data_IF_890613307157
#
_entry.id   IF_890613307157
#
_cell.length_a   1.000
_cell.length_b   1.000
_cell.length_c   1.000
_cell.angle_alpha   90.00
_cell.angle_beta   90.00
_cell.angle_gamma   90.00
#
_symmetry.space_group_name_H-M   'P 1'
#
loop_
_entity.id
_entity.type
_entity.pdbx_description
1 polymer ?
#
# COMPACT_ATOMS: atom_id res chain seq x y z
N UNK A 1 51.27 -20.02 28.20
CA UNK A 1 51.14 -20.21 26.87
C UNK A 1 50.36 -19.41 26.20
N UNK A 2 50.08 -18.88 25.81
CA UNK A 2 48.82 -18.11 24.92
C UNK A 2 49.26 -18.86 23.54
N UNK A 3 47.79 -19.77 22.88
CA UNK A 3 47.27 -19.67 21.63
C UNK A 3 47.88 -18.79 20.17
N UNK A 4 48.30 -18.93 19.83
CA UNK A 4 48.08 -18.37 18.71
C UNK A 4 47.49 -18.50 17.26
N UNK A 5 46.44 -17.67 17.58
CA UNK A 5 45.06 -17.93 16.88
C UNK A 5 45.58 -17.20 15.23
N UNK A 6 45.98 -17.84 14.60
CA UNK A 6 46.55 -18.19 13.61
C UNK A 6 45.55 -16.99 12.69
N UNK A 7 46.24 -16.25 11.80
CA UNK A 7 45.56 -15.21 11.04
C UNK A 7 45.04 -15.57 10.24
N UNK A 8 45.41 -16.48 9.66
CA UNK A 8 44.17 -17.85 8.69
C UNK A 8 42.78 -17.96 9.01
N UNK A 9 42.78 -17.78 10.19
CA UNK A 9 41.55 -18.23 11.04
C UNK A 9 40.12 -17.24 11.06
N UNK A 10 41.32 -15.92 11.07
CA UNK A 10 40.77 -14.19 11.14
C UNK A 10 40.23 -13.95 9.97
N UNK A 11 41.04 -14.26 8.77
CA UNK A 11 40.77 -14.04 7.31
C UNK A 11 39.74 -14.93 7.20
N UNK A 12 39.77 -16.59 7.03
CA UNK A 12 38.02 -17.03 6.34
C UNK A 12 37.42 -16.66 7.58
N UNK A 13 37.33 -16.43 8.34
CA UNK A 13 35.95 -15.69 9.31
C UNK A 13 35.10 -14.67 8.30
N UNK A 14 36.48 -13.66 7.67
CA UNK A 14 36.08 -12.12 7.14
C UNK A 14 35.30 -12.37 5.99
N UNK A 15 36.05 -13.26 5.13
CA UNK A 15 35.60 -13.81 3.85
C UNK A 15 34.16 -14.35 3.74
N UNK A 16 33.84 -15.02 5.03
CA UNK A 16 32.74 -16.07 5.11
C UNK A 16 31.67 -15.03 5.62
N UNK A 17 31.94 -13.86 6.01
CA UNK A 17 31.25 -12.60 6.63
C UNK A 17 30.96 -11.97 5.41
N UNK A 18 31.73 -11.24 4.57
CA UNK A 18 31.41 -10.63 3.45
C UNK A 18 30.80 -11.23 2.34
N UNK A 19 30.55 -12.98 2.07
CA UNK A 19 30.07 -13.59 1.13
C UNK A 19 28.97 -13.57 1.82
N UNK A 20 28.20 -13.98 2.82
CA UNK A 20 26.81 -13.74 3.44
C UNK A 20 26.38 -12.59 3.37
N UNK A 21 26.87 -10.93 3.61
CA UNK A 21 26.13 -10.26 3.08
C UNK A 21 25.57 -10.00 1.88
N UNK A 22 27.07 -10.08 0.80
CA UNK A 22 26.53 -10.57 -0.75
C UNK A 22 25.91 -11.28 -1.36
N UNK A 23 25.75 -12.00 -0.15
CA UNK A 23 24.47 -13.54 -1.02
C UNK A 23 23.04 -12.51 -0.18
N UNK A 24 22.89 -12.29 0.95
CA UNK A 24 21.83 -11.28 1.71
C UNK A 24 21.10 -10.15 0.66
N UNK A 25 22.03 -9.53 0.14
CA UNK A 25 22.03 -8.58 -0.73
C UNK A 25 21.19 -9.31 -2.33
N UNK A 26 21.98 -10.10 -3.24
CA UNK A 26 21.25 -10.52 -3.82
C UNK A 26 20.14 -10.84 -3.83
N UNK A 27 19.77 -11.74 -2.66
CA UNK A 27 18.13 -12.62 -2.59
C UNK A 27 17.16 -11.29 -1.92
N UNK A 28 17.52 -9.98 -1.44
CA UNK A 28 17.02 -8.98 -1.49
C UNK A 28 16.11 -8.47 -2.66
N UNK A 29 17.33 -8.21 -3.22
CA UNK A 29 17.53 -7.61 -5.03
C UNK A 29 16.19 -9.00 -5.61
N UNK A 30 16.63 -9.85 -5.36
CA UNK A 30 16.03 -10.97 -6.22
C UNK A 30 14.59 -11.12 -6.07
N UNK A 31 14.45 -11.15 -4.60
CA UNK A 31 12.57 -10.82 -4.09
C UNK A 31 12.21 -9.84 -4.65
N UNK A 32 12.26 -8.61 -4.49
CA UNK A 32 11.87 -7.10 -5.63
C UNK A 32 11.33 -7.37 -7.06
N UNK A 33 12.24 -8.19 -7.53
CA UNK A 33 11.91 -9.24 -8.96
C UNK A 33 11.15 -10.05 -9.18
N UNK A 34 10.26 -10.48 -7.93
CA UNK A 34 9.04 -11.21 -8.45
C UNK A 34 7.73 -10.92 -7.96
N UNK A 35 7.32 -9.17 -8.09
CA UNK A 35 6.32 -8.92 -8.04
C UNK A 35 6.49 -8.68 -9.56
N UNK A 36 5.41 -9.64 -9.92
CA UNK A 36 4.69 -10.04 -11.14
C UNK A 36 3.86 -8.80 -11.87
N UNK A 37 3.90 -7.58 -10.95
CA UNK A 37 2.88 -6.30 -10.89
C UNK A 37 4.03 -5.00 -11.45
N UNK A 38 4.02 -4.23 -13.14
CA UNK A 38 4.83 -3.52 -13.14
C UNK A 38 4.74 -2.39 -12.42
N UNK A 39 5.29 -1.10 -12.07
CA UNK A 39 4.95 -0.12 -11.93
C UNK A 39 4.21 1.10 -12.05
N UNK A 40 3.96 0.39 -13.74
CA UNK A 40 2.68 1.51 -14.47
C UNK A 40 1.32 0.48 -13.81
N UNK A 41 1.51 -0.70 -13.35
CA UNK A 41 -0.05 -1.28 -12.90
C UNK A 41 -0.38 -0.78 -12.07
N UNK A 42 0.63 -0.95 -11.17
CA UNK A 42 0.27 -0.32 -9.79
C UNK A 42 -0.26 1.23 -9.57
N UNK A 43 0.13 2.06 -10.47
CA UNK A 43 -0.27 3.33 -10.40
C UNK A 43 -2.20 3.05 -11.28
N UNK A 44 -1.98 2.48 -12.37
CA UNK A 44 -3.69 2.29 -12.98
C UNK A 44 -4.12 0.91 -11.83
N UNK A 45 -4.12 0.84 -11.39
CA UNK A 45 -4.65 0.10 -10.04
C UNK A 45 -5.11 0.95 -8.73
N UNK A 46 -3.69 2.49 -8.68
CA UNK A 46 -4.44 2.99 -7.24
C UNK A 46 -5.51 3.96 -8.15
N UNK A 47 -5.40 4.24 -9.43
CA UNK A 47 -6.44 5.48 -10.14
C UNK A 47 -7.79 4.88 -10.30
N UNK A 48 -7.95 3.00 -10.40
CA UNK A 48 -9.13 2.27 -10.14
C UNK A 48 -9.35 2.62 -8.96
N UNK A 49 -8.71 2.54 -7.68
CA UNK A 49 -9.37 2.57 -6.62
C UNK A 49 -10.06 4.01 -6.09
N UNK A 50 -9.14 5.08 -6.76
CA UNK A 50 -9.62 6.30 -6.73
C UNK A 50 -10.69 6.47 -7.14
N UNK A 51 -10.96 6.04 -8.42
CA UNK A 51 -12.12 6.14 -9.33
C UNK A 51 -13.76 5.25 -8.85
N UNK A 52 -13.43 4.44 -8.01
CA UNK A 52 -14.26 3.43 -7.18
C UNK A 52 -14.93 4.29 -5.95
N UNK A 53 -13.78 5.22 -5.53
CA UNK A 53 -13.74 5.71 -3.79
C UNK A 53 -15.13 6.75 -4.63
N UNK A 54 -14.59 7.67 -5.47
CA UNK A 54 -15.83 8.75 -5.45
C UNK A 54 -17.14 8.37 -6.21
N UNK A 55 -17.38 6.89 -6.74
CA UNK A 55 -18.29 6.19 -6.75
C UNK A 55 -18.89 6.24 -5.95
N UNK A 56 -18.48 5.06 -5.18
CA UNK A 56 -18.82 5.38 -3.94
C UNK A 56 -19.53 6.35 -3.00
N UNK A 57 -18.77 7.55 -2.95
CA UNK A 57 -19.72 8.76 -2.31
C UNK A 57 -20.21 9.31 -3.42
N UNK A 58 -20.55 9.17 -4.57
CA UNK A 58 -21.80 9.66 -4.88
C UNK A 58 -23.02 9.11 -5.25
N UNK A 59 -22.64 7.30 -4.64
CA UNK A 59 -23.79 6.92 -4.32
C UNK A 59 -24.20 6.78 -2.68
N UNK A 60 -23.44 7.24 -1.63
CA UNK A 60 -23.82 7.45 -0.55
C UNK A 60 -24.45 8.89 -0.45
N UNK A 61 -24.00 9.99 -1.56
CA UNK A 61 -24.47 11.60 -1.36
C UNK A 61 -26.11 10.62 -1.88
N UNK A 62 -26.35 10.28 -2.92
CA UNK A 62 -27.74 10.07 -3.37
C UNK A 62 -28.66 9.30 -2.63
N UNK A 63 -28.23 8.04 -1.56
CA UNK A 63 -28.67 7.76 -0.12
C UNK A 63 -28.98 8.93 0.56
N UNK A 64 -28.25 9.46 0.72
CA UNK A 64 -28.69 10.79 2.03
C UNK A 64 -29.54 11.15 1.28
N UNK A 65 -29.99 11.79 -0.04
CA UNK A 65 -30.71 12.74 -0.34
C UNK A 65 -32.12 11.68 -0.75
N UNK A 66 -32.02 10.44 -0.77
CA UNK A 66 -33.52 9.91 -0.98
C UNK A 66 -33.72 10.01 0.94
N UNK A 67 -32.96 9.61 1.71
CA UNK A 67 -33.09 9.56 2.54
C UNK A 67 -34.11 10.78 3.21
N UNK A 68 -33.71 12.10 3.01
CA UNK A 68 -34.10 13.50 3.29
C UNK A 68 -35.45 13.85 2.82
N UNK A 69 -35.48 13.30 1.39
CA UNK A 69 -37.08 13.40 0.87
C UNK A 69 -37.56 12.39 1.54
N UNK A 70 -36.88 11.08 2.12
CA UNK A 70 -38.43 10.21 2.64
C UNK A 70 -39.01 10.90 4.12
N UNK A 71 -38.27 11.31 4.99
CA UNK A 71 -38.35 12.70 5.39
C UNK A 71 -39.38 13.32 5.61
N UNK A 72 -38.67 14.30 4.11
CA UNK A 72 -39.83 15.28 3.75
C UNK A 72 -41.55 14.60 3.50
N UNK A 73 -41.66 13.68 2.50
CA UNK A 73 -42.57 13.44 2.16
C UNK A 73 -43.62 12.47 3.67
N UNK A 74 -42.37 11.75 4.01
CA UNK A 74 -43.15 11.27 5.23
C UNK A 74 -43.03 11.67 6.93
N UNK A 75 -43.70 12.88 7.22
CA UNK A 75 -43.89 13.34 8.16
C UNK A 75 -44.12 12.42 9.29
N UNK A 76 -42.97 11.78 10.01
CA UNK A 76 -43.72 10.90 10.91
C UNK A 76 -42.70 10.18 11.99
N UNK A 77 -42.68 9.51 13.02
CA UNK A 77 -41.54 9.07 13.86
C UNK A 77 -41.16 7.48 13.13
N UNK A 78 -41.61 6.95 11.92
CA UNK A 78 -40.78 6.16 11.17
C UNK A 78 -40.04 7.09 10.17
N UNK A 79 -40.11 7.70 10.12
CA UNK A 79 -38.66 8.09 9.14
C UNK A 79 -37.50 9.19 9.93
N UNK A 80 -37.90 9.28 10.98
CA UNK A 80 -37.21 10.01 11.99
C UNK A 80 -35.64 8.61 12.75
N UNK A 81 -36.68 7.51 12.65
CA UNK A 81 -35.88 6.20 13.31
C UNK A 81 -34.82 5.83 11.75
N UNK A 82 -35.39 6.05 10.04
CA UNK A 82 -34.55 5.62 9.10
C UNK A 82 -33.32 6.93 9.04
N UNK A 83 -33.64 8.21 8.89
CA UNK A 83 -32.56 8.63 9.64
C UNK A 83 -31.48 9.04 10.70
N UNK A 84 -32.05 8.47 11.61
CA UNK A 84 -31.07 8.25 12.93
C UNK A 84 -30.11 7.21 12.30
N UNK A 85 -30.64 6.00 11.85
CA UNK A 85 -30.12 4.58 11.68
C UNK A 85 -28.84 5.26 10.56
N UNK A 86 -29.16 5.94 9.42
CA UNK A 86 -28.38 6.62 8.20
C UNK A 86 -27.29 7.32 8.68
N UNK A 87 -27.67 8.44 9.62
CA UNK A 87 -26.81 9.29 10.47
C UNK A 87 -25.70 8.47 11.03
N UNK A 88 -26.54 7.42 11.94
CA UNK A 88 -25.11 6.56 12.71
C UNK A 88 -24.40 5.80 11.75
N UNK A 89 -24.51 5.36 10.32
CA UNK A 89 -23.73 4.18 9.74
C UNK A 89 -22.92 5.39 8.85
N UNK A 90 -23.25 6.95 8.56
CA UNK A 90 -22.43 7.69 7.81
C UNK A 90 -20.74 7.81 8.50
N UNK A 91 -20.52 7.72 9.35
CA UNK A 91 -18.70 7.59 9.83
C UNK A 91 -18.46 6.47 8.95
N UNK A 92 -18.79 5.51 9.30
CA UNK A 92 -18.65 3.89 8.23
C UNK A 92 -18.20 4.33 7.05
N UNK A 93 -18.91 5.12 6.08
CA UNK A 93 -19.25 5.02 4.59
C UNK A 93 -17.92 6.34 4.62
N UNK A 94 -17.78 7.31 5.44
CA UNK A 94 -16.24 7.62 5.67
C UNK A 94 -15.23 7.19 6.00
N UNK A 95 -15.83 6.44 6.89
CA UNK A 95 -14.06 5.37 7.15
C UNK A 95 -13.80 4.73 5.78
N UNK A 96 -14.78 4.42 5.68
CA UNK A 96 -14.91 3.28 3.80
C UNK A 96 -14.13 3.85 2.82
N UNK A 97 -14.38 5.15 2.28
CA UNK A 97 -13.76 5.52 1.72
C UNK A 97 -12.26 6.54 1.33
N UNK A 98 -12.07 6.22 3.05
CA UNK A 98 -10.42 6.64 3.88
C UNK A 98 -9.70 5.28 3.43
N UNK A 99 -10.26 4.27 4.03
CA UNK A 99 -10.01 3.05 3.31
C UNK A 99 -9.42 2.54 2.32
N UNK A 100 -10.45 3.30 1.13
CA UNK A 100 -10.23 3.02 -0.21
C UNK A 100 -9.09 3.81 -0.85
N UNK A 101 -9.20 5.06 -0.07
CA UNK A 101 -8.20 6.74 -0.90
C UNK A 101 -6.65 5.96 -0.39
N UNK A 102 -6.74 5.11 0.99
CA UNK A 102 -4.97 4.70 1.72
C UNK A 102 -4.58 3.37 0.81
N UNK A 103 -5.59 2.78 0.35
CA UNK A 103 -5.05 1.61 -0.49
C UNK A 103 -4.48 2.12 -1.74
N UNK A 104 -4.91 2.71 -2.37
CA UNK A 104 -4.79 3.54 -3.51
C UNK A 104 -3.01 4.94 -3.03
N UNK A 105 -3.10 5.19 -2.24
CA UNK A 105 -1.78 5.49 -1.61
C UNK A 105 -0.65 4.51 -1.55
N UNK A 106 -1.34 3.57 -1.01
CA UNK A 106 -0.08 2.51 -0.61
C UNK A 106 0.73 1.96 -1.87
N UNK A 107 -0.73 2.06 -2.78
CA UNK A 107 -0.10 0.99 -4.24
C UNK A 107 1.13 2.41 -5.13
N UNK A 108 0.61 3.68 -5.17
CA UNK A 108 1.68 4.57 -5.40
C UNK A 108 3.05 4.78 -4.51
N UNK A 109 3.24 4.45 -3.41
CA UNK A 109 4.24 4.53 -2.19
C UNK A 109 5.10 3.16 -2.81
N UNK A 110 4.58 1.58 -2.91
CA UNK A 110 5.10 0.22 -3.58
C UNK A 110 5.59 1.03 -4.58
N UNK A 111 4.80 1.43 -5.88
CA UNK A 111 5.14 1.98 -7.58
C UNK A 111 6.64 2.39 -7.34
N UNK A 112 6.34 3.66 -6.78
CA UNK A 112 7.66 4.57 -6.38
C UNK A 112 8.86 4.40 -5.73
N UNK A 113 8.72 3.46 -4.65
CA UNK A 113 9.42 2.65 -4.14
C UNK A 113 10.25 1.72 -5.23
N UNK A 114 9.51 1.12 -5.69
CA UNK A 114 10.09 -0.25 -6.78
C UNK A 114 10.99 0.66 -7.91
N UNK A 115 10.24 1.79 -8.31
CA UNK A 115 10.82 2.62 -9.36
C UNK A 115 12.30 3.10 -8.90
N UNK A 116 12.48 3.56 -8.06
CA UNK A 116 13.46 3.80 -7.02
C UNK A 116 14.82 2.71 -6.60
N UNK A 117 14.42 1.68 -6.51
CA UNK A 117 15.56 0.59 -6.61
C UNK A 117 16.04 -0.04 -7.75
N UNK A 118 14.74 -0.05 -8.62
CA UNK A 118 15.41 -0.40 -10.14
C UNK A 118 16.44 0.50 -10.74
N UNK A 119 16.26 2.48 -10.71
CA UNK A 119 16.79 2.87 -10.18
C UNK A 119 18.57 3.21 -10.25
N UNK A 120 18.37 2.49 -9.03
CA UNK A 120 19.44 2.02 -8.21
C UNK A 120 20.19 0.70 -8.43
N UNK A 121 19.66 -0.17 -8.99
CA UNK A 121 19.58 -1.36 -9.17
C UNK A 121 20.91 -0.82 -10.91
N UNK A 122 20.10 -0.27 -11.87
CA UNK A 122 20.43 -0.28 -13.00
C UNK A 122 21.53 1.28 -12.96
N UNK A 123 21.58 1.60 -11.97
CA UNK A 123 22.91 2.35 -11.94
C UNK A 123 24.34 1.67 -10.94
N UNK A 124 24.15 0.47 -10.14
CA UNK A 124 25.22 -0.24 -10.43
C UNK A 124 25.79 -1.28 -10.91
N UNK A 125 24.81 -1.23 -12.03
CA UNK A 125 24.70 -2.60 -13.14
C UNK A 125 25.64 -1.67 -14.65
N UNK A 126 25.05 -0.61 -14.39
CA UNK A 126 25.84 0.05 -15.63
C UNK A 126 27.32 0.82 -15.40
N UNK A 127 27.65 0.64 -14.34
CA UNK A 127 28.79 1.29 -13.77
C UNK A 127 29.96 -0.38 -13.20
N UNK A 128 29.44 -1.38 -13.64
CA UNK A 128 30.28 -2.46 -13.75
C UNK A 128 30.56 -3.01 -15.25
#
# INVERSE_FOLDING_TARGET
>A
MPEVITEESRNRATRRKTLQYKVKETKEMADVNNIRISPEQMETKANEFDARCEEFQQVVSTMRNMVSTLCDEWAGQSSQAFYDQFSSLEPSFSATAELITSIAQQLRDVSTSMQNIDREIAGKIGVM
#
